data_IF_961491093732
#
_entry.id   IF_961491093732
#
_cell.length_a   1.000
_cell.length_b   1.000
_cell.length_c   1.000
_cell.angle_alpha   90.00
_cell.angle_beta   90.00
_cell.angle_gamma   90.00
#
_symmetry.space_group_name_H-M   'P 1'
#
loop_
_entity.id
_entity.type
_entity.pdbx_description
1 polymer ?
#
# COMPACT_ATOMS: atom_id res chain seq x y z
N UNK A 1 -40.69 14.78 -28.61
CA UNK A 1 -39.32 14.45 -28.80
C UNK A 1 -38.96 14.68 -28.03
N UNK A 2 -38.40 13.42 -27.06
CA UNK A 2 -37.31 14.39 -25.83
C UNK A 2 -35.88 13.69 -26.44
N UNK A 3 -35.35 14.85 -26.48
CA UNK A 3 -33.92 15.29 -26.40
C UNK A 3 -33.48 14.55 -25.18
N UNK A 4 -32.99 13.39 -25.36
CA UNK A 4 -32.14 13.20 -23.88
C UNK A 4 -30.67 13.65 -24.43
N UNK A 5 -30.06 14.75 -24.19
CA UNK A 5 -28.49 14.73 -24.31
C UNK A 5 -27.46 13.95 -23.97
N UNK A 6 -27.22 13.36 -25.08
CA UNK A 6 -25.96 12.21 -24.97
C UNK A 6 -24.82 13.37 -24.12
N UNK A 7 -24.79 13.08 -22.80
CA UNK A 7 -23.58 13.39 -22.19
C UNK A 7 -22.10 12.48 -22.79
N UNK A 8 -21.47 13.04 -23.72
CA UNK A 8 -20.75 12.04 -23.94
C UNK A 8 -19.49 12.80 -22.89
N UNK A 9 -19.99 11.72 -21.59
CA UNK A 9 -18.40 11.55 -20.70
C UNK A 9 -17.19 11.38 -21.38
N UNK A 10 -16.29 13.00 -21.49
CA UNK A 10 -15.20 12.57 -22.30
C UNK A 10 -14.34 12.15 -21.18
N UNK A 11 -13.58 10.96 -21.80
CA UNK A 11 -12.94 9.78 -21.14
C UNK A 11 -11.67 10.42 -21.26
N UNK A 12 -10.72 11.78 -20.21
CA UNK A 12 -9.84 11.97 -20.00
C UNK A 12 -8.49 10.69 -19.92
N UNK A 13 -7.94 10.74 -20.93
CA UNK A 13 -6.79 9.76 -20.72
C UNK A 13 -5.78 10.31 -19.59
N UNK A 14 -6.09 10.42 -18.82
CA UNK A 14 -4.97 10.41 -17.59
C UNK A 14 -3.29 10.19 -18.36
N UNK A 15 -2.49 10.80 -18.33
CA UNK A 15 -1.18 10.39 -18.85
C UNK A 15 -0.69 8.82 -17.83
N UNK A 16 -0.40 7.99 -18.88
CA UNK A 16 0.19 6.75 -17.84
C UNK A 16 1.39 7.49 -16.99
N UNK A 17 1.75 7.01 -15.76
CA UNK A 17 2.71 7.35 -15.36
C UNK A 17 3.68 6.12 -15.36
N UNK A 18 5.14 6.70 -15.55
CA UNK A 18 6.25 6.22 -16.11
C UNK A 18 6.19 5.39 -14.93
N UNK A 19 7.15 4.04 -15.06
CA UNK A 19 7.29 3.19 -14.29
C UNK A 19 7.99 3.56 -13.22
N UNK A 20 8.91 4.70 -13.35
CA UNK A 20 10.08 5.44 -12.70
C UNK A 20 8.68 6.18 -11.17
N UNK A 21 7.61 6.73 -12.10
CA UNK A 21 6.30 7.46 -10.79
C UNK A 21 5.88 5.85 -9.63
N UNK A 22 5.55 5.07 -10.87
CA UNK A 22 4.75 4.03 -9.81
C UNK A 22 5.83 3.46 -8.83
N UNK A 23 7.05 3.50 -9.15
CA UNK A 23 7.79 2.89 -7.88
C UNK A 23 8.10 4.04 -7.12
N UNK A 24 8.05 5.01 -7.18
CA UNK A 24 8.14 6.26 -6.38
C UNK A 24 7.09 6.06 -5.45
N UNK A 25 5.15 5.73 -6.34
CA UNK A 25 4.36 5.32 -5.30
C UNK A 25 4.67 4.23 -4.45
N UNK A 26 4.76 3.43 -4.96
CA UNK A 26 4.83 2.15 -4.38
C UNK A 26 5.93 2.42 -2.92
N UNK A 27 7.29 2.91 -3.10
CA UNK A 27 8.25 3.22 -2.30
C UNK A 27 7.47 4.18 -1.21
N UNK A 28 6.62 5.15 -1.20
CA UNK A 28 6.13 6.33 -0.59
C UNK A 28 5.04 5.88 0.46
N UNK A 29 4.32 4.44 -0.43
CA UNK A 29 3.43 3.86 0.60
C UNK A 29 3.98 2.97 1.42
N UNK A 30 4.62 2.10 0.81
CA UNK A 30 5.87 1.21 2.33
C UNK A 30 6.62 2.14 3.17
N UNK A 31 7.18 3.39 3.37
CA UNK A 31 7.14 4.13 3.86
C UNK A 31 6.49 4.83 4.70
N UNK A 32 5.00 5.06 4.26
CA UNK A 32 4.03 5.60 5.05
C UNK A 32 3.33 4.23 6.07
N UNK A 33 3.40 2.61 5.60
CA UNK A 33 2.70 1.52 6.86
C UNK A 33 4.01 1.26 7.25
N UNK A 34 4.96 1.56 7.21
CA UNK A 34 5.99 0.96 8.39
C UNK A 34 6.23 2.49 9.08
N UNK A 35 6.38 3.42 8.91
CA UNK A 35 6.13 4.32 9.82
C UNK A 35 4.52 4.31 11.06
N UNK A 36 3.55 4.26 10.03
CA UNK A 36 2.54 3.35 10.79
C UNK A 36 2.50 2.94 12.11
N UNK A 37 3.29 1.93 11.61
CA UNK A 37 3.31 0.66 12.65
C UNK A 37 4.74 0.47 13.21
N UNK A 38 5.56 1.88 13.55
CA UNK A 38 6.80 2.08 14.30
C UNK A 38 6.78 1.60 15.74
N UNK A 39 5.29 2.53 16.17
CA UNK A 39 5.20 2.14 17.62
C UNK A 39 4.85 1.31 18.31
N UNK A 40 4.84 0.18 17.13
CA UNK A 40 5.21 -1.37 17.79
C UNK A 40 6.11 -2.37 18.47
N UNK A 41 7.50 -1.51 17.95
CA UNK A 41 8.86 -1.71 18.22
C UNK A 41 9.20 -1.47 19.33
N UNK A 42 8.53 -0.28 19.98
CA UNK A 42 8.88 0.12 21.17
C UNK A 42 8.86 -1.39 22.17
N UNK A 43 9.51 -1.50 22.91
CA UNK A 43 9.23 -2.42 23.93
C UNK A 43 8.46 -2.01 24.97
N UNK A 44 7.64 -0.60 25.39
CA UNK A 44 6.65 -0.65 26.11
C UNK A 44 5.04 -0.85 25.30
N UNK A 45 5.25 -0.92 23.99
CA UNK A 45 4.28 -1.42 23.41
C UNK A 45 3.13 -2.63 23.94
N UNK A 46 2.30 -2.85 24.43
CA UNK A 46 1.19 -4.13 24.62
C UNK A 46 0.92 -4.90 23.83
N UNK A 47 2.12 -5.82 23.32
CA UNK A 47 1.53 -6.72 22.25
C UNK A 47 2.13 -7.84 22.71
N UNK A 48 1.07 -8.93 23.31
CA UNK A 48 1.72 -10.47 23.29
C UNK A 48 2.81 -10.93 22.32
N UNK A 49 3.66 -11.90 22.53
CA UNK A 49 4.68 -12.47 21.55
C UNK A 49 4.37 -12.45 20.22
N UNK A 50 3.03 -13.48 20.47
CA UNK A 50 2.28 -13.78 18.96
C UNK A 50 1.87 -12.20 17.86
N UNK A 51 1.41 -11.37 18.53
CA UNK A 51 1.01 -9.87 17.91
C UNK A 51 2.44 -9.38 17.43
N UNK A 52 3.60 -9.55 18.42
CA UNK A 52 5.29 -9.25 18.11
C UNK A 52 5.31 -10.11 16.81
N UNK A 53 4.87 -10.72 16.52
CA UNK A 53 5.62 -12.12 15.19
C UNK A 53 4.70 -11.45 14.41
N UNK A 54 3.64 -11.53 14.42
CA UNK A 54 3.05 -10.49 13.42
C UNK A 54 2.94 -9.63 12.52
N UNK A 55 3.52 -8.01 13.56
CA UNK A 55 3.73 -7.02 13.42
C UNK A 55 5.22 -7.24 12.36
N UNK A 56 6.07 -8.05 13.50
CA UNK A 56 7.80 -8.27 12.15
C UNK A 56 7.10 -8.99 10.85
N UNK A 57 6.26 -9.78 10.98
CA UNK A 57 6.13 -10.82 9.77
C UNK A 57 5.76 -9.32 8.80
N UNK A 58 4.68 -8.50 8.97
CA UNK A 58 3.87 -7.83 7.82
C UNK A 58 5.20 -6.32 8.06
N UNK A 59 5.78 -6.61 9.02
CA UNK A 59 7.12 -5.06 8.56
C UNK A 59 7.84 -5.61 7.80
N UNK A 60 8.14 -7.14 7.72
CA UNK A 60 9.43 -7.93 6.51
C UNK A 60 8.49 -7.88 5.38
N UNK A 61 7.44 -7.69 5.47
CA UNK A 61 6.70 -8.41 3.76
C UNK A 61 6.77 -7.12 3.21
N UNK A 62 6.71 -5.67 3.80
CA UNK A 62 6.60 -4.45 3.50
C UNK A 62 7.83 -4.39 3.22
N UNK A 63 9.13 -4.74 3.03
CA UNK A 63 10.35 -3.91 2.73
C UNK A 63 10.68 -5.20 1.46
N UNK A 64 9.88 -5.80 1.45
CA UNK A 64 10.49 -7.06 0.64
C UNK A 64 9.77 -6.52 -0.51
N UNK A 65 8.85 -5.84 -0.94
CA UNK A 65 7.55 -5.29 -1.81
C UNK A 65 8.20 -4.78 -3.30
N UNK A 66 10.22 -4.05 -2.84
CA UNK A 66 10.25 -3.79 -4.08
C UNK A 66 11.51 -5.19 -4.77
N UNK A 67 11.20 -6.00 -3.93
CA UNK A 67 11.88 -7.06 -4.65
C UNK A 67 10.72 -8.28 -5.20
N UNK A 68 9.56 -8.36 -4.65
CA UNK A 68 8.66 -9.57 -4.95
C UNK A 68 7.89 -9.32 -6.17
N UNK A 69 8.62 -8.32 -7.29
CA UNK A 69 7.91 -8.23 -8.37
C UNK A 69 8.60 -6.89 -9.58
N UNK A 70 8.41 -7.82 -10.76
CA UNK A 70 9.01 -6.45 -11.35
C UNK A 70 8.32 -5.40 -12.17
N UNK A 71 7.16 -5.74 -11.94
CA UNK A 71 6.18 -4.67 -12.10
C UNK A 71 5.36 -4.05 -11.17
N UNK A 72 5.08 -2.78 -10.98
CA UNK A 72 4.45 -1.92 -10.04
C UNK A 72 2.75 -2.43 -9.82
N UNK A 73 2.37 -2.66 -10.63
CA UNK A 73 0.58 -3.44 -11.16
C UNK A 73 0.58 -4.59 -10.16
N UNK A 74 1.49 -5.88 -10.39
CA UNK A 74 1.07 -7.03 -9.74
C UNK A 74 1.96 -7.15 -8.44
N UNK A 75 2.18 -6.14 -7.59
CA UNK A 75 2.41 -6.03 -6.22
C UNK A 75 1.66 -6.60 -5.07
N UNK A 76 1.70 -7.66 -4.43
CA UNK A 76 0.86 -7.49 -3.35
C UNK A 76 0.96 -6.75 -1.85
N UNK A 77 0.19 -5.95 -1.37
CA UNK A 77 0.28 -5.60 -0.17
C UNK A 77 -0.40 -6.38 0.92
N UNK A 78 1.01 -6.26 2.05
CA UNK A 78 0.47 -7.22 3.03
C UNK A 78 -1.05 -6.41 4.05
N UNK A 79 -1.69 -7.42 4.75
CA UNK A 79 -2.90 -6.90 5.24
C UNK A 79 -2.60 -6.48 6.90
N UNK A 80 -2.74 -5.57 7.12
CA UNK A 80 -2.82 -4.73 8.68
C UNK A 80 -3.15 -5.71 9.54
N UNK A 81 -2.35 -6.16 10.30
CA UNK A 81 -2.74 -6.95 11.63
C UNK A 81 -3.89 -6.42 11.99
N UNK A 82 -4.93 -7.44 12.45
CA UNK A 82 -6.40 -7.25 12.98
C UNK A 82 -6.39 -6.51 14.70
N UNK A 83 -5.34 -6.74 14.96
CA UNK A 83 -5.25 -5.61 16.46
C UNK A 83 -4.51 -4.24 16.16
N UNK A 84 -3.87 -3.74 15.16
CA UNK A 84 -3.92 -2.65 14.89
C UNK A 84 -4.86 -1.81 14.45
N UNK A 85 -5.64 -0.98 14.97
CA UNK A 85 -7.04 0.02 14.99
C UNK A 85 -6.56 1.66 14.61
#
# INVERSE_FOLDING_TARGET
MSELSNVENPTFKIATPTPEIEWAAIRARRDQLLRATDFTQLPDYPASDAQRTEVAAYRKALRDIPEQAAEPSALEWPLLPTFLK
#
